data_IF_965407861609
#
_entry.id   IF_965407861609
#
_cell.length_a   1.000
_cell.length_b   1.000
_cell.length_c   1.000
_cell.angle_alpha   90.00
_cell.angle_beta   90.00
_cell.angle_gamma   90.00
#
_symmetry.space_group_name_H-M   'P 1'
#
loop_
_entity.id
_entity.type
_entity.pdbx_description
1 polymer ?
#
# COMPACT_ATOMS: atom_id res chain seq x y z
N UNK A 1 71.01 -38.66 -51.79
CA UNK A 1 69.02 -38.65 -52.16
C UNK A 1 68.72 -39.28 -50.79
N UNK A 2 67.85 -38.36 -50.65
CA UNK A 2 66.81 -38.68 -48.91
C UNK A 2 65.42 -38.54 -49.13
N UNK A 3 64.93 -39.25 -50.01
CA UNK A 3 62.85 -38.78 -49.66
C UNK A 3 62.72 -38.74 -48.08
N UNK A 4 61.83 -37.70 -48.41
CA UNK A 4 61.11 -37.26 -47.06
C UNK A 4 59.75 -37.73 -47.80
N UNK A 5 58.61 -38.75 -47.22
CA UNK A 5 57.47 -39.02 -47.24
C UNK A 5 56.84 -38.49 -45.95
N UNK A 6 55.88 -37.01 -46.35
CA UNK A 6 54.48 -36.68 -45.73
C UNK A 6 53.42 -37.29 -45.80
N UNK A 7 53.37 -37.44 -44.33
CA UNK A 7 52.17 -38.08 -43.70
C UNK A 7 50.61 -36.84 -43.81
N UNK A 8 49.89 -36.96 -44.27
CA UNK A 8 49.04 -36.30 -44.27
C UNK A 8 47.78 -36.96 -43.18
N UNK A 9 48.13 -36.28 -41.97
CA UNK A 9 46.55 -37.05 -40.89
C UNK A 9 45.50 -35.88 -41.28
N UNK A 10 44.31 -36.61 -41.96
CA UNK A 10 43.43 -36.00 -42.01
C UNK A 10 42.37 -36.18 -40.39
N UNK A 11 41.97 -34.77 -40.16
CA UNK A 11 41.59 -34.87 -38.67
C UNK A 11 39.93 -34.85 -39.14
N UNK A 12 39.10 -36.11 -39.01
CA UNK A 12 37.83 -36.39 -38.76
C UNK A 12 37.39 -35.44 -37.85
N UNK A 13 36.38 -33.94 -38.00
CA UNK A 13 35.79 -33.65 -37.42
C UNK A 13 34.54 -34.32 -37.12
N UNK A 14 33.84 -35.11 -36.53
CA UNK A 14 32.69 -35.66 -36.05
C UNK A 14 31.94 -34.24 -35.20
N UNK A 15 31.17 -34.08 -36.01
CA UNK A 15 29.88 -33.29 -35.72
C UNK A 15 28.73 -33.96 -34.93
N UNK A 16 28.61 -33.78 -34.02
CA UNK A 16 27.62 -34.32 -32.75
C UNK A 16 26.28 -33.64 -33.29
N UNK A 17 25.45 -34.31 -33.45
CA UNK A 17 24.12 -33.27 -33.54
C UNK A 17 23.79 -32.80 -32.34
N UNK A 18 23.48 -31.34 -32.04
CA UNK A 18 23.55 -30.59 -30.76
C UNK A 18 21.84 -30.53 -30.50
N UNK A 19 21.20 -32.06 -29.54
CA UNK A 19 19.81 -32.01 -29.81
C UNK A 19 19.48 -30.76 -28.97
N UNK A 20 18.96 -29.77 -29.33
CA UNK A 20 18.33 -29.00 -29.06
C UNK A 20 16.78 -29.52 -28.42
N UNK A 21 17.22 -29.71 -27.02
CA UNK A 21 15.67 -29.69 -26.36
C UNK A 21 15.06 -28.99 -26.10
N UNK A 22 14.02 -28.58 -26.43
CA UNK A 22 12.87 -27.75 -26.03
C UNK A 22 12.98 -27.86 -24.59
N UNK A 23 13.70 -26.83 -23.83
CA UNK A 23 13.03 -26.40 -22.48
C UNK A 23 11.66 -25.92 -22.45
N UNK A 24 10.45 -26.71 -22.22
CA UNK A 24 9.15 -26.26 -22.14
C UNK A 24 9.42 -25.08 -20.60
N UNK A 25 9.22 -23.85 -21.32
CA UNK A 25 9.50 -22.93 -20.69
C UNK A 25 7.56 -23.13 -20.13
N UNK A 26 7.35 -23.54 -19.25
CA UNK A 26 6.16 -23.14 -18.73
C UNK A 26 6.03 -22.14 -18.55
N UNK A 27 4.74 -21.20 -19.52
CA UNK A 27 4.71 -19.93 -19.45
C UNK A 27 4.34 -19.68 -17.88
N UNK A 28 4.33 -18.60 -17.26
CA UNK A 28 4.39 -18.37 -16.10
C UNK A 28 2.75 -18.17 -15.78
N UNK A 29 2.26 -18.68 -14.82
CA UNK A 29 0.90 -18.97 -14.69
C UNK A 29 0.57 -17.48 -14.22
N UNK A 30 -0.66 -16.49 -15.82
CA UNK A 30 -0.58 -15.17 -15.75
C UNK A 30 -0.05 -15.08 -16.96
N UNK A 31 0.26 -14.91 -18.28
CA UNK A 31 0.47 -14.77 -19.47
C UNK A 31 -0.77 -14.86 -20.13
N UNK A 32 -1.66 -15.12 -19.50
CA UNK A 32 -3.04 -14.88 -20.07
C UNK A 32 -3.55 -13.04 -19.86
N UNK A 33 -4.20 -12.52 -20.63
CA UNK A 33 -4.63 -10.80 -20.55
C UNK A 33 -4.97 -10.81 -19.33
N UNK A 34 -4.47 -10.44 -18.50
CA UNK A 34 -5.06 -9.82 -17.21
C UNK A 34 -6.24 -9.26 -17.09
N UNK A 35 -7.23 -9.04 -16.39
CA UNK A 35 -8.22 -8.51 -16.15
C UNK A 35 -8.40 -7.50 -15.24
N UNK A 36 -8.71 -6.21 -15.46
CA UNK A 36 -8.98 -5.02 -14.79
C UNK A 36 -8.54 -3.88 -15.76
N UNK A 37 -9.19 -2.45 -15.53
CA UNK A 37 -8.57 -1.30 -15.86
C UNK A 37 -8.32 -0.19 -15.23
N UNK A 38 -7.33 0.61 -15.58
CA UNK A 38 -7.29 1.76 -14.24
C UNK A 38 -7.39 3.30 -15.42
N UNK A 39 -8.44 3.03 -14.96
CA UNK A 39 -9.08 5.04 -15.92
C UNK A 39 -8.76 6.09 -14.83
N UNK A 40 -8.04 7.34 -15.87
CA UNK A 40 -8.06 8.67 -14.78
C UNK A 40 -9.20 8.84 -14.69
N UNK A 41 -9.92 9.11 -13.32
CA UNK A 41 -10.76 9.78 -13.02
C UNK A 41 -11.18 11.04 -13.19
N UNK A 42 -10.32 11.41 -11.89
CA UNK A 42 -9.64 13.51 -12.33
C UNK A 42 -8.31 13.61 -11.48
N UNK A 43 -8.18 15.00 -11.37
CA UNK A 43 -6.80 15.14 -11.11
C UNK A 43 -7.49 16.04 -9.36
N UNK A 44 -6.47 15.66 -8.32
CA UNK A 44 -6.65 16.29 -6.87
C UNK A 44 -6.19 17.68 -7.23
N UNK A 45 -7.09 18.66 -7.14
CA UNK A 45 -7.00 20.27 -6.65
C UNK A 45 -6.03 20.85 -5.70
N UNK A 46 -5.34 19.71 -5.18
CA UNK A 46 -4.41 20.24 -4.38
C UNK A 46 -3.14 20.39 -4.84
N UNK A 47 -2.04 20.58 -3.85
CA UNK A 47 -0.74 20.62 -4.57
C UNK A 47 -0.64 19.17 -4.49
N UNK A 48 0.07 18.41 -5.93
CA UNK A 48 0.97 17.40 -5.78
C UNK A 48 1.42 16.95 -4.81
N UNK A 49 1.62 15.29 -4.22
CA UNK A 49 1.86 15.22 -3.00
C UNK A 49 1.75 13.65 -2.69
N UNK A 50 3.75 13.18 -1.86
CA UNK A 50 3.43 11.85 -1.40
C UNK A 50 3.48 11.81 0.03
N UNK A 51 3.33 10.52 0.62
CA UNK A 51 3.05 10.55 1.81
C UNK A 51 2.12 11.15 2.66
N UNK A 52 0.69 11.30 2.07
CA UNK A 52 -0.38 11.90 2.94
C UNK A 52 -0.91 11.27 3.37
N UNK A 53 -1.89 12.39 4.38
CA UNK A 53 -2.64 10.94 5.17
C UNK A 53 -4.46 11.12 4.60
N UNK A 54 -4.87 10.07 4.60
CA UNK A 54 -6.00 10.04 4.41
C UNK A 54 -7.42 9.03 4.98
N UNK A 55 -8.30 9.42 4.89
CA UNK A 55 -9.78 9.34 5.76
C UNK A 55 -10.81 9.34 4.91
N UNK A 56 -12.10 8.03 5.54
CA UNK A 56 -13.05 8.52 4.76
C UNK A 56 -14.07 8.35 5.92
N UNK A 57 -15.57 9.68 5.57
CA UNK A 57 -16.01 9.65 6.37
C UNK A 57 -17.46 9.89 5.53
N UNK A 58 -18.26 8.39 5.96
CA UNK A 58 -19.35 8.53 4.85
C UNK A 58 -19.06 8.02 3.60
N UNK A 59 -19.40 8.97 2.40
CA UNK A 59 -19.09 8.50 0.83
C UNK A 59 -18.28 9.74 0.68
N UNK A 60 -17.60 10.85 1.79
CA UNK A 60 -16.35 11.71 1.30
C UNK A 60 -15.24 11.07 2.24
N UNK A 61 -14.15 11.31 1.22
CA UNK A 61 -12.82 11.03 1.72
C UNK A 61 -12.09 12.75 1.46
N UNK A 62 -11.19 12.39 2.75
CA UNK A 62 -10.19 13.24 3.12
C UNK A 62 -8.93 13.10 2.97
N UNK A 63 -8.33 14.04 2.47
CA UNK A 63 -7.16 14.42 1.83
C UNK A 63 -6.02 15.37 2.68
N UNK A 64 -4.93 15.39 2.98
CA UNK A 64 -4.15 16.01 3.64
C UNK A 64 -2.68 16.08 3.86
N UNK A 65 -1.77 16.74 4.63
CA UNK A 65 -0.86 17.42 4.91
C UNK A 65 0.57 16.15 3.63
N UNK A 66 1.41 15.09 3.44
CA UNK A 66 2.10 14.96 3.16
C UNK A 66 3.28 15.47 2.70
N UNK A 67 3.89 15.28 1.57
CA UNK A 67 5.20 15.79 0.82
C UNK A 67 4.59 16.32 -0.25
N UNK A 68 4.99 17.59 -0.85
CA UNK A 68 5.20 18.22 -1.80
C UNK A 68 6.56 18.35 -2.60
N UNK A 69 6.52 18.51 -3.47
CA UNK A 69 8.02 18.83 -4.38
C UNK A 69 9.09 19.72 -3.98
N UNK A 70 8.76 20.32 -3.24
CA UNK A 70 9.73 21.37 -2.21
C UNK A 70 9.19 21.30 -0.93
N UNK A 71 8.48 21.25 -0.49
CA UNK A 71 7.93 20.99 1.30
C UNK A 71 7.02 20.16 1.56
N UNK A 72 6.99 20.02 2.93
CA UNK A 72 5.40 19.29 3.30
C UNK A 72 4.48 20.31 3.66
N UNK A 73 3.15 19.54 3.73
CA UNK A 73 2.36 19.94 3.41
C UNK A 73 1.61 20.11 4.70
N UNK A 74 0.18 20.76 5.24
CA UNK A 74 -0.28 21.20 6.25
C UNK A 74 -2.12 21.17 5.22
N UNK A 75 -2.03 21.71 4.17
CA UNK A 75 -3.83 21.75 3.55
C UNK A 75 -4.14 20.26 4.09
N UNK A 76 -5.90 20.75 3.85
CA UNK A 76 -6.49 19.48 3.47
C UNK A 76 -7.68 19.70 2.72
N UNK A 77 -8.08 18.37 2.19
CA UNK A 77 -9.08 18.66 1.23
C UNK A 77 -9.93 17.49 1.09
N UNK A 78 -11.33 17.91 0.39
CA UNK A 78 -12.59 16.82 1.12
C UNK A 78 -12.74 16.61 -0.71
N UNK A 79 -13.73 15.05 -0.98
CA UNK A 79 -13.90 14.81 -2.15
C UNK A 79 -14.97 13.85 -1.98
N UNK A 80 -16.03 13.47 -2.68
CA UNK A 80 -16.99 13.06 -2.76
C UNK A 80 -17.26 12.79 -4.66
N UNK A 81 -18.13 11.86 -4.91
CA UNK A 81 -18.00 11.02 -6.24
C UNK A 81 -19.89 12.39 -6.92
N UNK A 82 -20.10 12.90 -5.92
CA UNK A 82 -21.80 13.80 -6.54
C UNK A 82 -21.21 15.62 -6.65
N UNK A 83 -19.82 15.44 -6.54
CA UNK A 83 -19.45 16.43 -6.35
C UNK A 83 -18.74 16.89 -7.43
N UNK A 84 -17.43 15.49 -7.94
CA UNK A 84 -16.27 15.66 -9.14
C UNK A 84 -15.55 16.50 -8.63
N UNK A 85 -15.38 17.56 -7.79
CA UNK A 85 -14.32 18.30 -7.72
C UNK A 85 -14.18 18.17 -6.39
N UNK A 86 -12.19 18.52 -6.02
CA UNK A 86 -11.94 18.44 -4.74
C UNK A 86 -12.30 20.25 -3.90
N UNK A 87 -12.50 20.10 -2.98
CA UNK A 87 -12.92 21.16 -2.04
C UNK A 87 -11.87 21.52 -0.97
N UNK A 88 -10.91 22.26 -0.63
CA UNK A 88 -9.99 22.74 0.02
C UNK A 88 -10.62 22.98 1.52
N UNK A 89 -10.68 22.31 3.01
CA UNK A 89 -11.32 22.34 4.13
C UNK A 89 -10.22 23.38 4.97
N UNK A 90 -10.26 23.33 6.20
CA UNK A 90 -9.78 23.82 7.06
C UNK A 90 -8.24 23.26 7.39
N UNK A 91 -7.21 24.11 7.19
CA UNK A 91 -5.78 23.60 7.50
C UNK A 91 -5.48 22.46 8.66
N UNK A 92 -4.70 21.71 8.72
CA UNK A 92 -4.36 21.01 9.45
C UNK A 92 -3.66 22.05 10.68
N UNK A 93 -4.38 21.90 11.78
CA UNK A 93 -3.85 22.69 13.20
C UNK A 93 -2.56 21.26 13.68
N UNK A 94 -2.30 20.69 13.28
CA UNK A 94 -1.08 19.66 13.95
C UNK A 94 0.50 20.44 13.12
N UNK A 95 0.19 21.40 11.98
CA UNK A 95 1.35 21.49 11.23
C UNK A 95 1.58 20.76 10.30
N UNK A 96 2.68 21.13 9.33
CA UNK A 96 3.22 20.48 8.29
C UNK A 96 3.96 18.98 8.51
N UNK A 97 3.38 17.76 7.67
CA UNK A 97 4.15 16.42 8.06
C UNK A 97 4.24 15.53 6.76
N UNK A 98 4.60 14.76 6.99
CA UNK A 98 4.26 13.43 5.94
C UNK A 98 4.50 12.39 7.08
N UNK A 99 3.89 10.96 6.25
CA UNK A 99 4.12 9.60 6.90
C UNK A 99 3.25 9.66 8.16
N UNK A 100 2.42 10.35 8.07
CA UNK A 100 1.34 10.49 9.16
C UNK A 100 0.59 9.22 9.46
N UNK A 101 -0.57 9.20 10.23
CA UNK A 101 -1.34 8.32 10.06
C UNK A 101 -2.90 9.21 9.80
N UNK A 102 -4.11 8.68 8.95
CA UNK A 102 -5.03 8.60 9.40
C UNK A 102 -6.24 7.58 8.96
N UNK A 103 -7.88 8.06 10.25
CA UNK A 103 -8.66 7.13 10.46
C UNK A 103 -9.92 7.64 10.87
N UNK A 104 -10.81 7.20 10.27
CA UNK A 104 -11.97 8.09 10.81
C UNK A 104 -13.07 6.76 11.55
N UNK A 105 -13.81 7.79 12.70
CA UNK A 105 -14.53 6.74 13.65
C UNK A 105 -15.68 7.73 14.10
N UNK A 106 -17.22 7.11 14.12
CA UNK A 106 -17.85 8.19 14.51
C UNK A 106 -18.62 8.75 13.93
N UNK A 107 -18.79 9.16 12.20
CA UNK A 107 -18.39 10.16 11.58
C UNK A 107 -17.27 11.58 11.76
N UNK A 108 -16.35 11.40 12.24
CA UNK A 108 -15.00 12.25 12.78
C UNK A 108 -13.56 11.74 12.45
N UNK A 109 -12.72 12.52 11.25
CA UNK A 109 -12.08 11.80 11.19
C UNK A 109 -10.87 11.96 11.93
N UNK A 110 -9.86 11.68 12.38
CA UNK A 110 -8.56 11.33 13.07
C UNK A 110 -6.89 11.68 12.21
N UNK A 111 -6.35 12.43 12.57
CA UNK A 111 -4.85 12.04 11.55
C UNK A 111 -4.01 12.91 12.88
N UNK A 112 -2.44 12.00 12.36
CA UNK A 112 -1.99 12.75 13.69
C UNK A 112 -0.14 12.00 13.16
N UNK A 113 0.74 11.92 14.53
CA UNK A 113 2.23 11.11 14.14
C UNK A 113 2.51 11.50 12.93
N UNK A 114 3.64 11.11 12.29
CA UNK A 114 4.57 11.75 11.43
C UNK A 114 5.82 12.56 11.35
N UNK A 115 6.49 12.99 10.12
CA UNK A 115 7.47 13.83 10.25
C UNK A 115 7.26 15.72 10.18
N UNK A 116 7.58 16.36 10.49
CA UNK A 116 7.56 17.62 10.41
C UNK A 116 8.86 18.30 9.95
N UNK A 117 9.89 17.72 9.80
CA UNK A 117 11.06 17.63 8.96
C UNK A 117 12.53 17.72 9.76
N UNK A 118 11.94 17.94 11.44
CA UNK A 118 13.12 18.09 12.74
C UNK A 118 12.92 16.78 13.57
N UNK A 119 11.60 16.49 14.04
CA UNK A 119 11.48 15.48 14.75
C UNK A 119 10.07 14.20 14.65
N UNK A 120 10.38 13.61 14.44
CA UNK A 120 8.73 12.39 14.72
C UNK A 120 7.92 13.03 16.00
N UNK A 121 6.44 12.68 15.58
CA UNK A 121 5.59 13.67 16.07
C UNK A 121 4.59 12.14 16.78
N UNK A 122 3.86 12.93 17.47
CA UNK A 122 2.67 11.77 18.70
C UNK A 122 1.33 12.29 18.74
N UNK A 123 1.77 13.73 18.28
CA UNK A 123 0.11 14.69 18.88
C UNK A 123 -0.93 13.65 17.87
N UNK A 124 -1.88 13.74 18.05
CA UNK A 124 -3.30 13.48 17.62
C UNK A 124 -4.62 14.11 17.38
N UNK A 125 -4.94 14.73 15.91
CA UNK A 125 -6.16 15.40 16.02
C UNK A 125 -7.64 15.16 15.55
N UNK A 126 -8.51 15.60 16.03
CA UNK A 126 -9.80 15.40 15.13
C UNK A 126 -10.61 16.34 14.24
N UNK A 127 -10.98 16.20 13.49
CA UNK A 127 -11.54 16.80 12.32
C UNK A 127 -13.46 16.67 12.53
N UNK A 128 -13.54 17.86 12.62
CA UNK A 128 -15.19 17.95 12.79
C UNK A 128 -15.50 18.05 11.43
N UNK A 129 -16.54 17.39 10.22
CA UNK A 129 -17.01 17.71 9.35
C UNK A 129 -17.96 18.95 9.69
N UNK A 130 -18.63 18.93 10.87
CA UNK A 130 -19.80 20.18 11.10
C UNK A 130 -19.10 21.38 11.29
N UNK A 131 -18.41 21.62 12.08
CA UNK A 131 -17.73 22.69 12.02
C UNK A 131 -16.25 23.16 11.24
N UNK A 132 -15.96 22.40 10.17
CA UNK A 132 -14.90 22.43 9.05
C UNK A 132 -13.74 23.15 10.21
N UNK A 133 -13.12 22.33 11.36
CA UNK A 133 -12.22 22.50 12.52
C UNK A 133 -11.64 21.34 12.98
N UNK A 134 -10.27 21.65 13.44
CA UNK A 134 -9.79 20.30 13.64
C UNK A 134 -9.27 20.93 15.46
N UNK A 135 -9.47 20.11 16.05
CA UNK A 135 -9.62 19.88 17.96
C UNK A 135 -8.32 19.11 18.34
N UNK A 136 -7.38 19.47 18.89
CA UNK A 136 -6.17 18.57 19.66
C UNK A 136 -6.68 17.57 20.60
N UNK A 137 -6.57 16.31 20.10
CA UNK A 137 -6.84 15.22 21.19
C UNK A 137 -5.21 14.32 22.42
N UNK A 138 -5.97 13.71 22.79
CA UNK A 138 -4.86 12.89 23.60
C UNK A 138 -3.61 12.82 22.68
N UNK A 139 -2.69 12.73 22.72
CA UNK A 139 -1.15 12.73 21.94
C UNK A 139 -1.53 10.97 22.08
N UNK A 140 -0.77 10.61 21.20
CA UNK A 140 -0.60 9.06 20.99
C UNK A 140 0.09 8.30 22.17
N UNK A 141 -1.01 7.19 22.83
CA UNK A 141 -0.21 6.54 23.73
C UNK A 141 1.28 5.74 23.20
N UNK A 142 1.63 5.50 22.37
CA UNK A 142 3.12 4.97 22.21
C UNK A 142 4.25 5.78 21.55
N UNK A 143 5.70 5.45 21.54
CA UNK A 143 6.51 6.48 20.54
C UNK A 143 6.11 7.50 19.74
N UNK A 144 6.58 8.59 19.77
CA UNK A 144 6.62 9.64 18.42
C UNK A 144 7.00 8.49 17.41
N UNK A 145 6.24 8.80 16.02
CA UNK A 145 6.73 7.48 14.90
C UNK A 145 6.18 8.01 13.77
N UNK A 146 6.42 7.27 12.52
CA UNK A 146 6.47 7.30 11.40
C UNK A 146 6.03 6.49 10.38
N UNK A 147 5.42 6.20 9.56
CA UNK A 147 4.85 5.30 8.19
C UNK A 147 4.74 3.96 9.35
N UNK A 148 3.93 4.27 10.01
CA UNK A 148 2.87 3.34 11.02
C UNK A 148 1.31 3.02 10.53
N UNK A 149 0.86 2.15 10.30
CA UNK A 149 -0.51 1.64 9.87
C UNK A 149 -1.80 2.50 10.96
N UNK A 150 -2.76 2.61 10.37
CA UNK A 150 -4.02 3.28 10.89
C UNK A 150 -5.22 2.56 10.40
N UNK A 151 -6.08 2.23 11.21
CA UNK A 151 -7.51 1.41 10.94
C UNK A 151 -8.51 1.81 12.00
N UNK A 152 -9.84 1.47 11.46
CA UNK A 152 -11.10 1.39 12.85
C UNK A 152 -11.47 0.51 12.62
N UNK A 153 -12.34 0.09 13.78
CA UNK A 153 -12.87 -1.49 13.87
C UNK A 153 -13.68 -1.16 15.24
N UNK A 154 -15.01 -1.53 15.06
CA UNK A 154 -16.05 -1.47 16.22
C UNK A 154 -16.15 -0.01 17.37
N UNK A 155 -15.84 1.27 16.31
CA UNK A 155 -15.99 2.50 16.95
C UNK A 155 -14.58 2.61 17.49
N UNK A 156 -13.28 1.36 17.61
CA UNK A 156 -12.06 2.47 17.76
C UNK A 156 -11.30 2.56 16.84
N UNK A 157 -10.46 3.69 17.07
CA UNK A 157 -9.32 3.81 16.13
C UNK A 157 -7.98 3.53 16.29
N UNK A 158 -7.09 2.30 15.90
CA UNK A 158 -5.96 1.92 16.52
C UNK A 158 -4.83 2.23 15.10
N UNK A 159 -3.39 2.36 16.01
CA UNK A 159 -2.59 2.77 15.45
C UNK A 159 -1.20 1.59 15.51
N UNK A 160 -0.34 0.92 14.85
CA UNK A 160 -0.07 -0.22 14.48
C UNK A 160 1.40 0.00 13.96
N UNK A 161 2.50 -1.02 14.19
CA UNK A 161 3.65 -0.62 13.58
C UNK A 161 4.10 0.54 13.37
N UNK A 162 5.18 0.70 12.52
CA UNK A 162 6.11 2.47 12.05
C UNK A 162 7.25 2.10 12.61
N UNK A 163 7.99 3.30 12.55
CA UNK A 163 9.29 3.40 12.63
C UNK A 163 9.56 4.69 13.92
N UNK A 164 10.46 4.43 15.11
CA UNK A 164 10.91 5.48 16.21
C UNK A 164 12.50 5.50 16.38
N UNK A 165 13.28 5.30 14.81
CA UNK A 165 14.72 4.88 15.04
C UNK A 165 14.55 2.79 15.38
N UNK A 166 13.62 2.56 15.47
CA UNK A 166 13.52 1.30 15.66
C UNK A 166 12.19 1.01 15.12
N UNK A 167 12.20 -0.33 14.46
CA UNK A 167 11.16 -0.99 13.37
C UNK A 167 9.98 -1.44 15.17
N UNK A 168 8.92 -1.48 14.20
CA UNK A 168 7.68 -1.55 15.79
C UNK A 168 6.93 -2.08 14.92
N UNK A 169 6.47 -2.98 16.28
CA UNK A 169 4.98 -4.27 16.53
C UNK A 169 4.00 -4.13 16.80
N UNK A 170 3.78 -3.20 17.93
CA UNK A 170 3.20 -2.83 18.86
C UNK A 170 1.87 -2.47 18.29
N UNK A 171 0.38 -2.47 19.01
CA UNK A 171 -0.95 -2.33 18.59
C UNK A 171 -1.25 -1.14 19.66
N UNK A 172 -1.78 -0.17 19.17
CA UNK A 172 -2.73 0.60 20.23
C UNK A 172 -4.03 0.75 19.92
N UNK A 173 -5.34 1.06 20.45
CA UNK A 173 -6.64 1.45 20.24
C UNK A 173 -6.97 2.31 21.02
N UNK A 174 -7.53 3.63 20.19
CA UNK A 174 -7.81 4.93 20.55
C UNK A 174 -9.68 4.77 20.56
N UNK A 175 -10.06 4.93 22.20
CA UNK A 175 -11.29 5.33 22.14
C UNK A 175 -11.96 6.74 21.95
N UNK A 176 -12.26 7.04 21.30
CA UNK A 176 -12.86 8.25 21.02
C UNK A 176 -13.76 9.20 22.07
N UNK A 177 -14.37 8.21 22.82
CA UNK A 177 -15.52 8.94 23.77
C UNK A 177 -14.71 9.36 25.40
N UNK A 178 -13.58 8.43 25.38
CA UNK A 178 -13.00 8.56 26.68
C UNK A 178 -11.17 9.35 26.47
N UNK A 179 -11.38 9.97 25.59
CA UNK A 179 -10.01 10.45 24.63
C UNK A 179 -8.81 9.79 25.25
N UNK A 180 -8.73 8.59 25.44
CA UNK A 180 -7.32 7.57 25.70
C UNK A 180 -7.05 6.28 24.59
N UNK A 181 -5.73 6.09 24.80
CA UNK A 181 -5.08 5.02 24.25
C UNK A 181 -4.93 3.89 25.31
N UNK A 182 -5.06 2.64 24.45
CA UNK A 182 -5.02 1.20 25.12
C UNK A 182 -4.29 0.58 24.55
N UNK A 183 -2.69 -0.24 24.90
CA UNK A 183 -2.45 -0.88 24.28
C UNK A 183 -2.77 -2.22 23.89
N UNK A 184 -2.70 -2.87 22.74
CA UNK A 184 -3.47 -4.27 22.36
C UNK A 184 -2.37 -5.44 22.00
N UNK A 185 -2.50 -6.42 22.00
CA UNK A 185 -2.01 -7.29 21.42
C UNK A 185 -0.53 -6.72 20.06
N UNK A 186 0.25 -6.71 20.15
CA UNK A 186 1.17 -6.47 19.27
C UNK A 186 0.99 -7.49 17.69
N UNK A 187 1.09 -6.93 16.68
CA UNK A 187 1.20 -7.52 15.48
C UNK A 187 2.46 -8.96 15.48
N UNK A 188 2.07 -10.09 15.28
CA UNK A 188 2.92 -11.13 14.61
C UNK A 188 3.73 -10.75 13.77
N UNK A 189 4.83 -11.78 13.57
CA UNK A 189 5.92 -11.61 12.85
C UNK A 189 6.64 -10.41 13.16
N UNK A 190 7.47 -10.27 12.49
CA UNK A 190 8.88 -9.10 11.97
C UNK A 190 8.32 -7.68 12.75
N UNK A 191 8.86 -6.84 13.54
CA UNK A 191 8.76 -5.26 13.23
C UNK A 191 8.73 -4.99 11.87
N UNK A 192 7.94 -3.68 12.19
CA UNK A 192 8.05 -3.11 10.57
C UNK A 192 7.23 -1.84 10.57
N UNK A 193 7.43 -1.29 9.19
CA UNK A 193 6.84 -0.12 8.99
C UNK A 193 6.84 -0.53 7.62
N UNK A 194 5.55 0.99 7.13
CA UNK A 194 5.68 1.43 5.68
C UNK A 194 4.65 -0.03 5.03
N UNK A 195 3.87 -0.60 6.20
CA UNK A 195 3.04 -1.68 5.91
C UNK A 195 1.88 -1.05 4.62
N UNK A 196 1.37 -2.26 4.63
CA UNK A 196 -0.73 -1.45 3.95
C UNK A 196 -1.59 -1.86 4.91
N UNK A 197 -2.27 -1.33 5.11
CA UNK A 197 -3.83 -1.88 5.80
C UNK A 197 -4.83 -2.12 5.25
N UNK A 198 -5.64 -3.23 5.55
CA UNK A 198 -7.18 -2.86 4.86
C UNK A 198 -8.12 -4.00 5.62
N UNK A 199 -9.46 -3.58 5.74
CA UNK A 199 -10.56 -4.29 6.28
C UNK A 199 -11.02 -5.00 5.66
N UNK A 200 -11.36 -6.43 6.24
CA UNK A 200 -12.71 -7.00 5.66
C UNK A 200 -12.86 -7.94 6.60
N UNK A 201 -14.44 -8.57 6.22
CA UNK A 201 -15.32 -9.16 7.59
C UNK A 201 -15.17 -8.36 8.90
N UNK A 202 -14.65 -7.85 9.19
CA UNK A 202 -14.22 -6.78 10.70
C UNK A 202 -13.09 -6.96 11.12
N UNK A 203 -11.97 -7.42 10.27
CA UNK A 203 -11.02 -7.83 10.50
C UNK A 203 -9.99 -7.18 9.69
N UNK A 204 -8.84 -6.09 10.72
CA UNK A 204 -7.55 -5.86 10.27
C UNK A 204 -6.87 -6.53 9.80
N UNK A 205 -6.33 -6.51 8.37
CA UNK A 205 -5.24 -7.40 7.48
C UNK A 205 -3.77 -6.43 7.28
N UNK A 206 -2.94 -6.52 8.11
CA UNK A 206 -1.70 -6.08 7.95
C UNK A 206 -1.17 -6.76 6.79
N UNK A 207 -0.18 -6.36 5.85
CA UNK A 207 -0.10 -6.88 4.45
C UNK A 207 1.55 -6.48 4.54
N UNK A 208 3.01 -7.47 4.60
CA UNK A 208 4.06 -7.08 3.82
C UNK A 208 4.72 -5.73 4.92
N UNK A 209 5.57 -5.09 4.00
CA UNK A 209 6.30 -3.74 4.82
C UNK A 209 7.61 -3.79 5.22
N UNK A 210 8.32 -3.20 5.12
CA UNK A 210 9.65 -3.19 5.97
C UNK A 210 10.38 -3.16 7.11
N UNK A 211 11.39 -4.28 6.62
CA UNK A 211 12.03 -4.51 7.91
C UNK A 211 13.50 -4.82 7.59
N UNK A 212 14.44 -4.17 8.36
CA UNK A 212 15.87 -4.36 8.16
C UNK A 212 16.70 -5.01 6.82
N UNK A 213 16.12 -3.73 5.54
CA UNK A 213 16.64 -3.94 4.39
C UNK A 213 15.51 -4.81 3.26
N UNK A 214 14.44 -5.48 3.53
CA UNK A 214 13.57 -6.72 2.89
C UNK A 214 12.15 -6.32 3.29
N UNK A 215 11.22 -6.35 1.96
CA UNK A 215 10.06 -6.31 1.88
C UNK A 215 9.84 -8.01 3.13
N UNK A 216 8.57 -7.54 3.88
CA UNK A 216 7.84 -8.58 4.95
C UNK A 216 7.24 -9.53 3.59
N UNK A 217 7.14 -10.80 4.06
CA UNK A 217 6.86 -11.85 3.12
C UNK A 217 5.36 -12.94 4.22
N UNK A 218 4.74 -11.61 4.68
CA UNK A 218 3.44 -12.45 5.76
C UNK A 218 2.13 -11.46 5.34
N UNK A 219 1.25 -11.48 5.88
CA UNK A 219 -0.23 -11.11 5.98
C UNK A 219 -0.62 -11.49 7.49
N UNK A 220 -0.94 -10.34 8.30
CA UNK A 220 -1.28 -10.99 9.61
C UNK A 220 -2.96 -10.16 9.51
N UNK A 221 -3.45 -10.64 10.72
CA UNK A 221 -4.72 -10.53 10.54
C UNK A 221 -5.15 -10.21 12.06
N UNK A 222 -5.50 -9.16 12.45
CA UNK A 222 -5.83 -8.78 13.71
C UNK A 222 -8.03 -9.14 13.80
N UNK A 223 -8.19 -9.89 14.91
CA UNK A 223 -9.82 -10.08 15.51
C UNK A 223 -9.49 -8.95 16.55
N UNK A 224 -10.45 -7.63 16.63
CA UNK A 224 -10.85 -6.70 17.51
C UNK A 224 -11.42 -6.95 19.10
N UNK A 225 -12.17 -8.19 18.73
CA UNK A 225 -13.51 -8.80 19.17
C UNK A 225 -12.28 -9.33 20.56
N UNK A 226 -11.64 -10.30 19.77
CA UNK A 226 -10.52 -11.34 20.72
C UNK A 226 -9.14 -10.98 21.39
N UNK A 227 -8.80 -9.42 20.95
CA UNK A 227 -7.66 -8.80 20.75
C UNK A 227 -6.20 -9.76 20.60
N UNK A 228 -6.82 -10.83 19.16
CA UNK A 228 -5.73 -11.63 18.65
C UNK A 228 -5.33 -11.53 17.26
N UNK A 229 -4.12 -11.60 16.90
CA UNK A 229 -3.36 -11.67 15.97
C UNK A 229 -3.33 -13.05 15.28
N UNK A 230 -3.18 -13.73 13.85
CA UNK A 230 -3.39 -14.60 13.51
C UNK A 230 -2.57 -14.82 12.03
N UNK A 231 -1.60 -15.07 11.79
CA UNK A 231 -0.89 -15.68 10.34
C UNK A 231 -1.33 -16.10 9.31
N UNK A 232 -1.76 -15.21 7.98
CA UNK A 232 -2.36 -15.63 6.98
C UNK A 232 -0.99 -16.77 6.57
N UNK A 233 -1.41 -17.04 5.12
CA UNK A 233 -0.53 -17.47 4.27
C UNK A 233 0.56 -16.85 4.13
N UNK A 234 2.31 -17.20 3.38
CA UNK A 234 3.15 -16.78 2.82
C UNK A 234 2.77 -15.96 1.67
N UNK A 235 3.38 -14.71 1.38
CA UNK A 235 2.68 -14.19 0.03
C UNK A 235 3.58 -14.80 -1.15
N UNK A 236 5.28 -15.22 -1.24
CA UNK A 236 5.57 -15.37 -1.80
C UNK A 236 6.00 -17.08 -1.57
N UNK A 237 6.80 -17.62 -2.29
CA UNK A 237 7.16 -19.53 -2.35
C UNK A 237 8.59 -19.11 -1.41
N UNK A 238 8.16 -19.27 -0.66
CA UNK A 238 9.26 -19.69 0.59
C UNK A 238 8.77 -21.58 1.31
N UNK A 239 7.88 -21.87 1.40
CA UNK A 239 7.25 -22.87 1.44
C UNK A 239 6.10 -23.63 0.60
N UNK A 240 6.23 -25.48 0.96
CA UNK A 240 4.82 -25.78 0.65
C UNK A 240 3.36 -25.45 0.83
N UNK A 241 3.28 -24.10 1.85
CA UNK A 241 2.11 -23.50 2.20
C UNK A 241 2.32 -21.97 1.66
N UNK A 242 3.08 -21.30 0.82
CA UNK A 242 3.14 -20.47 0.02
C UNK A 242 2.14 -20.77 -1.12
N UNK A 243 1.22 -19.71 -1.27
CA UNK A 243 0.60 -19.57 -2.54
C UNK A 243 0.98 -19.49 -3.94
N UNK A 244 1.99 -18.93 -3.80
CA UNK A 244 2.57 -18.45 -5.15
C UNK A 244 4.16 -18.76 -5.22
N UNK A 245 4.54 -19.46 -6.00
CA UNK A 245 6.29 -20.23 -6.46
C UNK A 245 6.62 -19.17 -7.16
N UNK A 246 6.26 -18.32 -8.03
CA UNK A 246 6.11 -17.38 -9.15
C UNK A 246 5.78 -15.61 -8.92
N UNK A 247 5.18 -14.92 -8.05
CA UNK A 247 5.06 -13.97 -7.85
C UNK A 247 5.90 -12.91 -6.43
N UNK A 248 6.79 -12.81 -6.81
CA UNK A 248 7.87 -12.36 -5.77
C UNK A 248 7.17 -11.00 -5.53
N UNK A 249 5.83 -9.84 -6.44
CA UNK A 249 5.73 -8.71 -6.50
C UNK A 249 5.06 -8.64 -5.71
N UNK A 250 4.02 -9.50 -4.64
CA UNK A 250 3.34 -9.20 -3.71
C UNK A 250 3.79 -8.45 -2.45
N UNK A 251 4.85 -9.10 -1.97
CA UNK A 251 5.90 -7.92 -0.84
C UNK A 251 6.27 -7.17 -1.08
N UNK A 252 6.07 -6.50 -0.39
CA UNK A 252 6.54 -3.96 -0.86
C UNK A 252 6.21 -3.76 0.64
N UNK A 253 6.75 -1.98 0.12
CA UNK A 253 6.72 -1.30 1.10
C UNK A 253 5.66 -0.33 0.53
N UNK A 254 5.04 0.84 1.09
CA UNK A 254 5.05 2.05 0.88
C UNK A 254 3.84 1.82 -0.24
N UNK A 255 3.10 0.71 -0.84
CA UNK A 255 1.59 0.23 -1.41
C UNK A 255 0.73 0.99 -0.72
N UNK A 256 -0.46 1.15 -1.88
CA UNK A 256 -1.76 1.09 -0.81
C UNK A 256 -2.55 -0.16 -1.01
N UNK A 257 -3.47 -0.12 -0.22
CA UNK A 257 -4.79 -0.99 0.06
C UNK A 257 -5.76 -0.06 0.09
N UNK A 258 -7.16 -1.19 -0.67
CA UNK A 258 -8.16 -0.41 -0.52
C UNK A 258 -9.15 -1.78 -0.50
N UNK A 259 -10.37 -1.54 -0.37
CA UNK A 259 -11.56 -3.06 -0.40
C UNK A 259 -12.50 -2.10 -1.17
N UNK A 260 -13.15 -3.25 -1.98
CA UNK A 260 -14.29 -3.29 -2.98
C UNK A 260 -14.93 -4.66 -3.55
N UNK A 261 -16.01 -5.29 -3.73
CA UNK A 261 -16.85 -6.71 -4.07
C UNK A 261 -16.04 -7.33 -3.19
N UNK A 262 -16.24 -6.60 -1.38
CA UNK A 262 -15.81 -8.12 -0.70
C UNK A 262 -14.63 -8.53 -0.93
N UNK A 263 -13.84 -7.85 -1.45
CA UNK A 263 -11.87 -8.21 -1.76
C UNK A 263 -11.28 -7.10 -1.57
N UNK A 264 -9.92 -7.61 -1.04
CA UNK A 264 -8.88 -6.58 -1.17
C UNK A 264 -8.22 -6.44 -2.24
N UNK A 265 -7.62 -5.12 -1.98
CA UNK A 265 -6.76 -4.77 -3.39
C UNK A 265 -5.71 -4.05 -3.20
N UNK A 266 -4.40 -4.57 -3.88
CA UNK A 266 -2.89 -3.97 -3.08
C UNK A 266 -2.27 -3.66 -4.02
N UNK A 267 -1.61 -2.42 -4.20
CA UNK A 267 -0.99 -1.79 -6.09
C UNK A 267 0.19 -0.82 -5.66
N UNK A 268 1.14 -0.40 -6.34
CA UNK A 268 2.02 0.57 -6.18
C UNK A 268 3.27 0.05 -4.86
N UNK A 269 3.57 0.92 -4.65
CA UNK A 269 4.21 0.79 -3.46
C UNK A 269 5.72 0.20 -4.46
N UNK A 270 7.13 -0.14 -3.59
CA UNK A 270 8.54 -0.41 -3.99
C UNK A 270 8.82 -2.03 -3.18
N UNK A 271 9.99 -2.82 -4.07
CA UNK A 271 10.60 -4.18 -3.68
C UNK A 271 11.72 -3.76 -4.39
N UNK A 272 12.55 -2.73 -3.78
CA UNK A 272 14.18 -2.29 -4.55
C UNK A 272 14.26 -1.47 -6.20
N UNK A 273 12.59 -1.68 -6.39
CA UNK A 273 12.40 -0.71 -7.50
C UNK A 273 10.65 -0.70 -7.55
N UNK A 274 10.59 0.70 -7.83
CA UNK A 274 9.02 0.81 -8.30
C UNK A 274 7.94 -0.21 -8.67
N UNK A 275 6.72 -0.46 -8.23
CA UNK A 275 5.73 -1.70 -8.56
C UNK A 275 4.53 -1.68 -9.07
N UNK A 276 4.10 -1.32 -9.99
CA UNK A 276 2.54 -1.32 -10.22
C UNK A 276 1.78 -2.78 -10.60
N UNK A 277 2.10 -4.11 -10.06
CA UNK A 277 1.39 -4.86 -9.99
C UNK A 277 0.27 -4.96 -9.30
N UNK A 278 -0.92 -5.13 -9.68
CA UNK A 278 -2.28 -5.34 -8.80
C UNK A 278 -2.48 -6.48 -8.27
N UNK A 279 -2.96 -6.94 -7.03
CA UNK A 279 -3.18 -8.36 -6.74
C UNK A 279 -4.42 -7.65 -6.15
N UNK A 280 -5.52 -8.40 -6.57
CA UNK A 280 -7.06 -9.40 -5.57
C UNK A 280 -6.34 -9.87 -4.32
N UNK A 281 -7.08 -10.15 -3.23
CA UNK A 281 -6.95 -10.81 -2.14
C UNK A 281 -8.46 -11.36 -1.92
N UNK A 282 -9.06 -12.43 -1.48
CA UNK A 282 -9.94 -12.98 -1.63
C UNK A 282 -9.40 -14.17 0.05
N UNK A 283 -10.66 -13.11 0.99
CA UNK A 283 -10.40 -13.59 2.62
C UNK A 283 -10.88 -15.00 2.63
N UNK A 284 -12.11 -15.76 2.04
CA UNK A 284 -12.59 -16.84 2.15
C UNK A 284 -11.38 -17.82 1.70
N UNK A 285 -11.14 -17.59 0.92
CA UNK A 285 -10.12 -18.71 0.23
C UNK A 285 -8.66 -18.32 0.58
N UNK A 286 -7.99 -17.41 1.12
CA UNK A 286 -6.89 -17.08 1.54
C UNK A 286 -5.44 -17.11 0.09
N UNK A 287 -6.33 -16.57 -0.52
CA UNK A 287 -5.70 -16.21 -1.63
C UNK A 287 -5.39 -15.33 -3.10
N UNK A 288 -4.23 -15.11 -3.30
CA UNK A 288 -4.07 -14.06 -4.24
C UNK A 288 -4.55 -13.98 -5.61
N UNK A 289 -4.47 -13.35 -6.41
CA UNK A 289 -5.01 -13.04 -7.98
C UNK A 289 -4.75 -11.80 -8.29
N UNK A 290 -3.69 -11.83 -9.34
CA UNK A 290 -2.95 -10.99 -10.09
C UNK A 290 -4.15 -10.28 -11.12
N UNK A 291 -4.03 -9.08 -11.26
CA UNK A 291 -4.77 -8.18 -12.31
C UNK A 291 -3.76 -7.65 -13.11
N UNK A 292 -4.67 -6.32 -14.31
CA UNK A 292 -3.71 -5.46 -14.56
C UNK A 292 -2.98 -4.82 -13.88
N UNK A 293 -2.07 -4.55 -14.06
CA UNK A 293 -0.91 -3.83 -13.05
C UNK A 293 -1.76 -2.40 -13.36
N UNK A 294 -0.99 -1.56 -12.44
CA UNK A 294 -1.53 0.23 -12.12
C UNK A 294 -0.91 0.52 -13.38
N UNK A 295 -2.11 1.26 -14.18
CA UNK A 295 -1.62 1.82 -15.28
C UNK A 295 -1.12 3.16 -15.51
N UNK A 296 -1.36 3.50 -14.68
CA UNK A 296 -0.61 5.22 -14.19
C UNK A 296 1.30 5.46 -14.09
N UNK A 297 1.97 5.70 -13.95
CA UNK A 297 3.11 6.01 -13.47
C UNK A 297 3.40 5.14 -11.80
N UNK A 298 4.36 4.32 -12.17
CA UNK A 298 4.87 3.01 -10.95
C UNK A 298 5.19 4.36 -9.83
N UNK A 299 4.54 4.54 -8.81
CA UNK A 299 4.57 4.99 -7.85
C UNK A 299 4.63 4.71 -6.36
N UNK A 300 5.35 5.17 -5.30
CA UNK A 300 5.59 4.94 -3.66
C UNK A 300 4.73 6.11 -3.26
N UNK A 301 4.60 5.64 -1.82
CA UNK A 301 3.60 7.09 -0.59
C UNK A 301 2.74 7.51 -1.38
N UNK A 302 1.82 6.64 -2.35
CA UNK A 302 0.34 6.54 -3.00
C UNK A 302 -0.85 7.29 -1.81
N UNK A 303 -1.66 7.64 -2.21
CA UNK A 303 -3.08 7.01 -1.28
C UNK A 303 -3.94 5.90 -2.20
N UNK A 304 -4.84 5.48 -1.36
CA UNK A 304 -6.03 5.04 -1.50
C UNK A 304 -7.22 4.99 -0.96
N UNK A 305 -8.72 4.95 -1.78
CA UNK A 305 -9.63 5.22 -1.10
C UNK A 305 -10.57 4.18 -1.82
N UNK A 306 -11.96 3.70 -0.78
CA UNK A 306 -13.00 3.19 -1.41
C UNK A 306 -14.10 4.34 -1.45
N UNK A 307 -15.21 4.85 -2.55
CA UNK A 307 -16.49 5.39 -2.33
C UNK A 307 -17.25 4.60 -3.10
N UNK A 308 -18.68 4.44 -2.40
CA UNK A 308 -19.42 3.87 -3.03
C UNK A 308 -18.92 2.61 -3.96
N UNK A 309 -18.31 1.63 -3.01
CA UNK A 309 -17.85 0.59 -3.81
C UNK A 309 -16.86 0.57 -4.93
N UNK A 310 -16.14 1.66 -5.12
CA UNK A 310 -15.27 1.89 -6.53
C UNK A 310 -13.89 2.66 -5.28
N UNK A 311 -12.68 1.85 -6.10
CA UNK A 311 -11.46 2.08 -5.73
C UNK A 311 -11.03 3.12 -6.54
N UNK A 312 -10.03 3.66 -5.48
CA UNK A 312 -9.20 4.85 -6.44
C UNK A 312 -7.70 4.79 -5.89
N UNK A 313 -6.41 4.72 -6.53
CA UNK A 313 -5.57 5.35 -6.23
C UNK A 313 -5.13 6.96 -6.65
N UNK A 314 -4.60 7.56 -5.91
CA UNK A 314 -4.02 9.11 -6.10
C UNK A 314 -2.90 9.44 -5.55
N UNK A 315 -2.23 10.50 -5.95
CA UNK A 315 -1.42 10.94 -5.18
C UNK A 315 -0.03 10.12 -5.44
N UNK A 316 1.38 10.33 -4.67
CA UNK A 316 2.53 9.81 -4.55
C UNK A 316 3.53 9.95 -5.63
N UNK A 317 4.59 9.40 -5.40
CA UNK A 317 5.56 9.80 -6.67
C UNK A 317 6.78 8.95 -7.20
N UNK A 318 7.05 9.28 -8.16
CA UNK A 318 8.11 8.87 -8.69
C UNK A 318 9.55 8.89 -8.20
N UNK A 319 10.45 8.77 -8.93
CA UNK A 319 12.17 9.09 -8.62
C UNK A 319 12.20 10.81 -8.78
N UNK A 320 11.55 10.96 -9.84
CA UNK A 320 11.52 12.50 -10.25
C UNK A 320 10.80 13.21 -10.15
N UNK A 321 9.27 12.82 -10.04
CA UNK A 321 8.12 13.62 -10.15
C UNK A 321 7.25 13.04 -8.58
N UNK A 322 6.02 14.11 -8.42
CA UNK A 322 5.13 13.91 -7.80
C UNK A 322 3.90 13.88 -8.37
N UNK A 323 3.10 13.28 -7.70
CA UNK A 323 1.47 13.16 -8.47
C UNK A 323 0.47 13.63 -8.17
N UNK A 324 -0.73 14.41 -8.68
CA UNK A 324 -2.01 14.91 -8.50
C UNK A 324 -2.86 13.88 -9.59
N UNK A 325 -2.67 13.18 -9.73
CA UNK A 325 -3.80 12.29 -10.65
C UNK A 325 -4.63 11.87 -10.00
N UNK A 326 -5.59 11.02 -10.00
CA UNK A 326 -6.26 10.56 -9.00
C UNK A 326 -7.39 8.92 -10.65
N UNK A 327 -7.09 7.98 -10.12
CA UNK A 327 -7.10 6.62 -10.89
C UNK A 327 -8.01 6.01 -10.38
N UNK A 328 -8.88 5.57 -10.69
CA UNK A 328 -10.14 4.67 -10.58
C UNK A 328 -9.85 2.68 -10.95
N UNK A 329 -10.15 1.80 -10.24
CA UNK A 329 -9.57 0.49 -10.27
C UNK A 329 -10.77 -0.16 -10.97
N UNK A 330 -11.40 -0.55 -12.43
CA UNK A 330 -12.20 -1.28 -12.69
C UNK A 330 -11.95 -3.09 -12.79
N UNK A 331 -12.35 -3.77 -12.06
CA UNK A 331 -11.89 -5.26 -12.08
C UNK A 331 -12.50 -5.84 -12.96
N UNK A 332 -13.32 -6.09 -13.73
CA UNK A 332 -14.13 -6.85 -14.62
C UNK A 332 -14.00 -6.25 -16.06
N UNK A 333 -13.39 -4.74 -16.15
CA UNK A 333 -13.12 -4.23 -17.31
C UNK A 333 -12.00 -4.42 -18.18
N UNK A 334 -11.52 -4.76 -19.09
CA UNK A 334 -10.62 -5.18 -19.99
C UNK A 334 -9.62 -3.60 -20.04
N UNK A 335 -8.60 -4.05 -20.10
CA UNK A 335 -7.15 -2.89 -20.22
C UNK A 335 -7.75 -1.97 -21.52
N UNK A 336 -7.96 -0.78 -21.03
CA UNK A 336 -8.17 0.29 -22.24
C UNK A 336 -6.77 1.48 -22.17
N UNK A 337 -6.08 1.01 -22.85
CA UNK A 337 -4.76 2.20 -22.63
C UNK A 337 -4.88 3.40 -23.40
N UNK A 338 -6.13 3.93 -24.13
CA UNK A 338 -7.22 5.42 -24.50
C UNK A 338 -7.49 5.98 -23.18
N UNK A 339 -7.85 5.69 -22.09
CA UNK A 339 -8.26 6.21 -20.75
C UNK A 339 -7.17 6.68 -19.27
N UNK A 340 -6.05 6.62 -19.70
CA UNK A 340 -4.78 6.91 -19.05
C UNK A 340 -4.09 8.31 -18.64
N UNK A 341 -4.73 9.20 -19.97
CA UNK A 341 -4.65 10.72 -20.54
C UNK A 341 -5.29 11.41 -19.91
#
# INVERSE_FOLDING_TARGET
MKTAVVYLMALAIATAPMLIIPACRKNPPGSGNLIGNWAISNYFDGPARSEAVTFTINDTVYVGTGSGSTKRLNDFWKYSLDKSYWIQIADFKGGIRNSGIGFAVNGKGYAGLGYDGDTYLKDVWEYSPDSNGWARKKDFGGTARIEAVAFALNNYGYVATGYDDNYLKDNWQYDPAADSWTQKAGVLGAKRKSASVFILNNQAYVVSGYSNGAALNDLEVYDAGTDKWTTKRKLTNVTDSSFDDQYTSIARWNAVAFTMNNKAWLTTGENGSMNSHTWEYDYTTDQWTEKTGFEGTARTGALAFTLKNRGFVLTGRSVTDVFDNVFEFQPDVPVNANDNY
#
